data_IF_523007625978
#
_entry.id   IF_523007625978
#
_cell.length_a   1.000
_cell.length_b   1.000
_cell.length_c   1.000
_cell.angle_alpha   90.00
_cell.angle_beta   90.00
_cell.angle_gamma   90.00
#
_symmetry.space_group_name_H-M   'P 1'
#
loop_
_entity.id
_entity.type
_entity.pdbx_description
1 polymer ?
#
# COMPACT_ATOMS: atom_id res chain seq x y z
N UNK A 1 15.45 13.55 -46.78
CA UNK A 1 15.80 14.07 -45.35
C UNK A 1 14.97 15.68 -45.15
N UNK A 2 14.52 15.99 -45.78
CA UNK A 2 13.85 17.53 -45.34
C UNK A 2 13.05 17.87 -43.68
N UNK A 3 12.91 16.56 -43.73
CA UNK A 3 11.82 16.54 -42.38
C UNK A 3 12.43 16.41 -41.21
N UNK A 4 13.98 16.62 -40.48
CA UNK A 4 14.48 16.16 -39.22
C UNK A 4 15.01 17.58 -38.81
N UNK A 5 15.09 18.72 -40.05
CA UNK A 5 15.59 20.10 -39.73
C UNK A 5 14.93 20.31 -38.67
N UNK A 6 13.61 20.47 -38.92
CA UNK A 6 12.81 21.28 -37.88
C UNK A 6 11.66 20.66 -37.02
N UNK A 7 12.49 19.34 -36.49
CA UNK A 7 12.15 19.16 -35.08
C UNK A 7 13.29 19.65 -34.37
N UNK A 8 12.55 20.12 -33.21
CA UNK A 8 13.18 20.87 -31.87
C UNK A 8 13.51 20.01 -30.68
N UNK A 9 15.11 19.45 -30.93
CA UNK A 9 15.47 18.53 -29.84
C UNK A 9 15.73 19.11 -28.70
N UNK A 10 15.47 18.82 -27.57
CA UNK A 10 15.67 19.26 -25.96
C UNK A 10 16.43 18.58 -25.10
N UNK A 11 17.61 18.87 -25.30
CA UNK A 11 18.49 18.12 -24.00
C UNK A 11 18.19 17.82 -22.70
N UNK A 12 18.41 16.86 -21.79
CA UNK A 12 17.99 17.47 -20.53
C UNK A 12 19.76 16.51 -19.52
N UNK A 13 20.88 17.74 -19.39
CA UNK A 13 21.90 16.98 -19.06
C UNK A 13 22.77 17.67 -17.75
N UNK A 14 23.19 17.46 -16.60
CA UNK A 14 23.39 18.83 -16.45
C UNK A 14 25.24 19.05 -17.09
N UNK A 15 25.84 18.07 -17.07
CA UNK A 15 27.07 18.49 -17.58
C UNK A 15 27.37 18.96 -19.03
N UNK A 16 27.29 20.51 -19.15
CA UNK A 16 27.77 21.38 -20.84
C UNK A 16 28.58 20.48 -21.23
N UNK A 17 29.33 20.20 -20.95
CA UNK A 17 30.24 19.67 -22.20
C UNK A 17 29.82 18.15 -23.06
N UNK A 18 29.06 17.61 -22.00
CA UNK A 18 27.94 16.04 -22.76
C UNK A 18 26.75 16.85 -23.69
N UNK A 19 26.13 18.17 -23.17
CA UNK A 19 25.62 18.50 -23.79
C UNK A 19 26.15 18.97 -25.25
N UNK A 20 26.95 19.58 -24.96
CA UNK A 20 27.94 20.11 -26.48
C UNK A 20 28.26 18.70 -27.30
N UNK A 21 28.52 17.72 -26.62
CA UNK A 21 28.71 16.59 -27.44
C UNK A 21 28.11 15.99 -28.09
N UNK A 22 26.80 16.10 -27.51
CA UNK A 22 25.68 15.54 -28.06
C UNK A 22 24.87 16.59 -29.16
N UNK A 23 24.83 18.05 -28.84
CA UNK A 23 24.03 18.79 -30.00
C UNK A 23 25.48 18.31 -30.81
N UNK A 24 26.39 18.33 -30.37
CA UNK A 24 27.33 18.02 -31.97
C UNK A 24 27.31 16.99 -32.77
N UNK A 25 26.71 15.92 -32.29
CA UNK A 25 26.73 14.72 -32.89
C UNK A 25 25.18 14.82 -33.60
N UNK A 26 24.10 15.44 -33.16
CA UNK A 26 22.87 15.62 -33.38
C UNK A 26 22.86 16.70 -34.74
N UNK A 27 24.24 17.27 -34.93
CA UNK A 27 23.86 18.28 -35.95
C UNK A 27 25.04 17.49 -37.03
N UNK A 28 25.40 17.06 -36.76
CA UNK A 28 26.39 15.82 -37.59
C UNK A 28 25.50 14.64 -38.07
N UNK A 29 24.18 14.51 -37.44
CA UNK A 29 22.91 14.03 -38.12
C UNK A 29 21.72 14.99 -38.82
N UNK A 30 22.13 16.15 -38.73
CA UNK A 30 20.98 16.64 -39.57
C UNK A 30 20.09 17.59 -38.87
N UNK A 31 20.59 17.44 -37.27
CA UNK A 31 19.04 18.42 -36.21
C UNK A 31 19.48 19.51 -35.80
N UNK A 32 18.96 20.87 -36.94
CA UNK A 32 19.63 22.10 -36.51
C UNK A 32 18.79 22.75 -35.72
N UNK A 33 18.18 22.25 -35.00
CA UNK A 33 16.85 23.42 -33.69
C UNK A 33 16.94 21.96 -32.82
N UNK A 34 18.37 22.85 -31.68
CA UNK A 34 18.85 21.96 -30.73
C UNK A 34 18.55 22.70 -29.50
N UNK A 35 18.15 22.54 -28.15
CA UNK A 35 18.51 23.54 -27.37
C UNK A 35 18.47 22.23 -25.95
N UNK A 36 19.45 22.87 -24.87
CA UNK A 36 19.75 22.45 -23.76
C UNK A 36 19.54 22.68 -22.40
N UNK A 37 18.99 22.21 -21.09
CA UNK A 37 18.72 22.45 -20.23
C UNK A 37 19.16 21.60 -18.89
N UNK A 38 20.33 22.34 -17.89
CA UNK A 38 20.74 21.17 -16.72
C UNK A 38 19.44 20.53 -15.75
N UNK A 39 18.33 21.27 -16.00
CA UNK A 39 17.66 20.52 -14.53
C UNK A 39 16.13 20.66 -15.47
N UNK A 40 15.29 19.27 -14.69
CA UNK A 40 14.02 18.77 -15.05
C UNK A 40 12.77 20.07 -14.89
N UNK A 41 12.83 21.34 -14.54
CA UNK A 41 12.06 22.16 -14.20
C UNK A 41 12.07 22.96 -15.48
N UNK A 42 13.33 23.59 -15.74
CA UNK A 42 13.80 24.14 -16.62
C UNK A 42 13.15 23.00 -18.01
N UNK A 43 13.07 21.79 -18.15
CA UNK A 43 12.83 20.90 -19.09
C UNK A 43 11.38 20.95 -19.28
N UNK A 44 10.37 21.03 -18.03
CA UNK A 44 9.24 21.13 -17.86
C UNK A 44 8.28 22.58 -18.80
N UNK A 45 8.96 23.50 -18.26
CA UNK A 45 8.43 24.98 -18.70
C UNK A 45 9.03 25.25 -20.18
N UNK A 46 10.14 24.43 -20.61
CA UNK A 46 10.75 24.22 -22.43
C UNK A 46 9.23 23.52 -23.08
N UNK A 47 8.99 22.31 -22.65
CA UNK A 47 8.09 21.63 -23.17
C UNK A 47 6.44 22.06 -22.90
N UNK A 48 6.48 22.83 -22.10
CA UNK A 48 5.46 23.96 -22.13
C UNK A 48 4.88 25.13 -22.76
N UNK A 49 5.80 25.86 -23.04
CA UNK A 49 6.20 27.15 -23.88
C UNK A 49 6.56 26.78 -25.22
N UNK A 50 6.78 25.28 -25.93
CA UNK A 50 7.13 25.63 -27.54
C UNK A 50 7.16 24.02 -27.64
N UNK A 51 6.97 23.80 -29.07
CA UNK A 51 7.03 22.78 -29.63
C UNK A 51 8.20 21.89 -29.48
N UNK A 52 8.28 20.90 -28.57
CA UNK A 52 9.06 20.36 -28.65
C UNK A 52 9.22 18.51 -29.43
N UNK A 53 9.71 18.18 -30.49
CA UNK A 53 9.45 17.05 -31.66
C UNK A 53 10.21 16.29 -30.54
N UNK A 54 11.83 16.25 -30.03
CA UNK A 54 12.19 15.00 -29.85
C UNK A 54 12.93 15.26 -28.12
N UNK A 55 12.85 14.33 -26.95
CA UNK A 55 13.54 14.95 -25.80
C UNK A 55 14.19 13.74 -25.09
N UNK A 56 15.69 14.05 -25.46
CA UNK A 56 16.93 13.56 -25.07
C UNK A 56 17.12 14.00 -23.57
N UNK A 57 16.71 12.86 -22.75
CA UNK A 57 16.71 13.55 -20.93
C UNK A 57 17.91 12.27 -20.29
N UNK A 58 18.65 12.82 -19.53
CA UNK A 58 19.17 12.04 -18.62
C UNK A 58 18.51 10.83 -17.86
N UNK A 59 18.72 9.47 -17.28
CA UNK A 59 18.37 9.00 -16.38
C UNK A 59 18.11 9.32 -14.94
N UNK A 60 18.97 10.17 -14.37
CA UNK A 60 19.84 11.12 -13.34
C UNK A 60 20.09 12.52 -13.62
N UNK A 61 19.44 13.46 -13.07
CA UNK A 61 19.63 14.78 -13.42
C UNK A 61 19.76 15.48 -12.07
N UNK A 62 20.90 15.45 -11.46
CA UNK A 62 21.63 15.62 -10.23
C UNK A 62 20.90 14.80 -8.74
N UNK A 63 20.06 15.35 -8.01
CA UNK A 63 19.31 14.34 -7.30
C UNK A 63 17.89 13.73 -7.67
N UNK A 64 17.30 14.34 -8.72
CA UNK A 64 16.81 14.01 -9.29
C UNK A 64 16.23 13.18 -10.45
N UNK A 65 15.42 12.10 -10.76
CA UNK A 65 15.53 10.85 -11.51
C UNK A 65 14.77 11.36 -12.67
N UNK A 66 15.08 11.04 -14.19
CA UNK A 66 14.25 11.11 -15.04
C UNK A 66 12.84 10.93 -15.41
N UNK A 67 12.84 9.73 -14.93
CA UNK A 67 11.54 8.76 -15.25
C UNK A 67 10.15 9.65 -14.78
N UNK A 68 10.62 10.55 -13.49
CA UNK A 68 9.33 11.31 -12.99
C UNK A 68 8.88 12.30 -13.71
N UNK A 69 10.19 12.86 -15.07
CA UNK A 69 9.47 13.89 -16.08
C UNK A 69 9.15 13.05 -17.10
N UNK A 70 9.67 11.92 -17.45
CA UNK A 70 8.61 10.66 -18.42
C UNK A 70 7.54 10.62 -18.07
N UNK A 71 7.00 10.24 -16.63
CA UNK A 71 6.12 9.82 -16.46
C UNK A 71 4.65 11.45 -16.49
N UNK A 72 5.09 12.21 -16.12
CA UNK A 72 4.44 13.83 -16.16
C UNK A 72 3.96 14.03 -17.20
N UNK A 73 4.87 13.80 -18.94
CA UNK A 73 4.69 14.16 -19.81
C UNK A 73 3.49 13.30 -20.47
N UNK A 74 4.08 11.48 -20.34
CA UNK A 74 2.85 11.12 -20.12
C UNK A 74 1.79 10.84 -20.12
N UNK A 75 1.32 11.73 -18.61
CA UNK A 75 -0.03 11.85 -17.88
C UNK A 75 -0.96 13.42 -18.35
N UNK A 76 0.38 14.11 -19.27
CA UNK A 76 -0.28 15.50 -19.60
C UNK A 76 -0.76 15.12 -21.10
N UNK A 77 -1.91 15.59 -21.19
CA UNK A 77 -2.39 16.13 -22.56
C UNK A 77 -1.89 17.35 -23.44
N UNK A 78 -1.99 16.87 -24.53
CA UNK A 78 -0.90 17.82 -25.78
C UNK A 78 0.28 16.84 -25.85
N UNK A 79 1.04 16.28 -24.84
CA UNK A 79 2.30 16.17 -24.92
C UNK A 79 2.95 14.46 -24.49
N UNK A 80 1.42 13.59 -24.09
CA UNK A 80 1.57 12.64 -23.95
C UNK A 80 2.59 11.84 -25.13
N UNK A 81 2.21 12.06 -26.66
CA UNK A 81 3.10 11.53 -27.58
C UNK A 81 4.16 11.97 -27.86
N UNK A 82 5.14 13.25 -27.15
CA UNK A 82 6.21 13.43 -27.29
C UNK A 82 7.40 12.08 -27.10
N UNK A 83 8.35 12.11 -28.37
CA UNK A 83 9.19 11.39 -27.96
C UNK A 83 10.26 11.61 -26.90
N UNK A 84 10.54 10.79 -26.27
CA UNK A 84 11.48 10.40 -25.00
C UNK A 84 12.80 9.69 -25.44
N UNK A 85 14.19 10.10 -25.59
CA UNK A 85 15.07 9.12 -25.44
C UNK A 85 15.41 9.17 -23.43
N UNK A 86 15.84 8.28 -23.31
CA UNK A 86 16.69 7.95 -22.00
C UNK A 86 18.04 7.67 -21.83
N UNK A 87 18.57 8.41 -21.72
CA UNK A 87 19.96 8.23 -21.64
C UNK A 87 20.66 8.14 -20.15
N UNK A 88 21.67 6.58 -19.87
CA UNK A 88 22.05 6.87 -18.47
C UNK A 88 23.68 6.02 -18.77
N UNK A 89 24.49 6.16 -17.57
CA UNK A 89 25.80 6.06 -17.56
C UNK A 89 25.63 4.33 -16.80
N UNK A 90 24.59 3.61 -16.41
CA UNK A 90 24.25 2.74 -15.61
C UNK A 90 23.39 1.43 -16.65
N UNK A 91 24.25 0.62 -17.02
CA UNK A 91 23.69 -0.94 -17.62
C UNK A 91 22.72 -1.82 -16.78
N UNK A 92 22.13 -1.18 -15.94
CA UNK A 92 21.55 -1.87 -15.31
C UNK A 92 20.12 -2.35 -15.86
N UNK A 93 19.46 -3.50 -16.00
CA UNK A 93 18.59 -3.70 -16.76
C UNK A 93 17.32 -3.76 -15.95
N UNK A 94 17.31 -3.27 -15.26
CA UNK A 94 15.77 -2.98 -14.17
C UNK A 94 15.84 -1.36 -14.31
N UNK A 95 16.51 -0.68 -14.16
CA UNK A 95 16.54 1.02 -14.51
C UNK A 95 15.77 1.23 -16.21
N UNK A 96 16.14 0.05 -17.43
CA UNK A 96 15.99 0.17 -18.69
C UNK A 96 14.50 -0.36 -18.64
N UNK A 97 14.37 -1.43 -17.67
CA UNK A 97 12.63 -2.23 -17.92
C UNK A 97 11.86 -0.93 -16.79
N UNK A 98 12.07 -0.41 -16.15
CA UNK A 98 11.11 0.58 -15.13
C UNK A 98 11.09 2.05 -16.46
N UNK A 99 11.81 2.74 -17.13
CA UNK A 99 12.00 3.39 -17.71
C UNK A 99 11.13 3.46 -19.61
N UNK A 100 11.40 2.50 -19.76
CA UNK A 100 10.68 1.45 -21.37
C UNK A 100 9.48 1.22 -20.39
N UNK A 101 9.12 0.65 -19.34
CA UNK A 101 7.52 0.57 -18.59
C UNK A 101 6.65 1.88 -18.83
N UNK A 102 7.58 2.85 -18.30
CA UNK A 102 6.57 4.04 -18.23
C UNK A 102 6.70 5.23 -19.17
N UNK A 103 6.79 4.46 -20.38
CA UNK A 103 6.75 5.07 -21.68
C UNK A 103 7.63 5.37 -22.55
N UNK A 104 9.01 5.56 -22.06
CA UNK A 104 10.17 5.92 -22.77
C UNK A 104 10.33 5.39 -24.74
N UNK A 105 10.47 6.51 -25.58
CA UNK A 105 10.49 6.03 -26.59
C UNK A 105 11.47 5.21 -27.50
N UNK A 106 12.86 4.95 -26.00
CA UNK A 106 13.74 4.13 -26.75
C UNK A 106 15.11 4.85 -25.38
N UNK A 107 16.26 4.05 -25.25
CA UNK A 107 16.97 3.85 -24.33
C UNK A 107 18.69 3.62 -24.84
N UNK A 108 19.63 4.58 -24.16
CA UNK A 108 20.59 4.45 -24.69
C UNK A 108 21.78 5.25 -23.58
N UNK A 109 22.57 4.03 -24.21
CA UNK A 109 24.08 3.88 -22.38
C UNK A 109 24.74 4.64 -23.01
N UNK A 110 25.45 5.43 -22.24
CA UNK A 110 26.63 6.64 -22.09
C UNK A 110 28.43 5.21 -21.57
N UNK A 111 29.16 5.77 -22.67
CA UNK A 111 29.47 6.42 -23.68
C UNK A 111 28.75 5.58 -24.95
N UNK A 112 28.81 6.42 -25.90
CA UNK A 112 28.32 5.87 -27.41
C UNK A 112 28.65 6.97 -28.26
N UNK A 113 28.64 6.01 -29.35
CA UNK A 113 28.95 6.95 -30.84
C UNK A 113 27.80 7.46 -31.71
N UNK A 114 28.25 7.87 -32.35
CA UNK A 114 27.46 8.77 -33.48
C UNK A 114 26.21 7.59 -34.43
N UNK A 115 26.34 6.59 -34.83
CA UNK A 115 26.13 5.86 -35.32
C UNK A 115 24.58 4.78 -34.67
N UNK A 116 25.25 4.62 -33.38
CA UNK A 116 23.86 4.34 -31.83
C UNK A 116 23.36 5.31 -31.80
N UNK A 117 23.87 5.88 -31.74
CA UNK A 117 22.98 7.33 -31.34
C UNK A 117 21.89 7.48 -32.46
N UNK A 118 22.22 7.56 -33.99
CA UNK A 118 21.08 7.70 -34.94
C UNK A 118 20.24 6.70 -34.69
N UNK A 119 20.84 5.22 -34.55
CA UNK A 119 19.75 4.36 -34.66
C UNK A 119 18.98 4.25 -33.32
N UNK A 120 18.88 5.02 -32.74
CA UNK A 120 18.25 5.00 -31.11
C UNK A 120 17.12 5.91 -31.31
N UNK A 121 17.52 7.33 -32.17
CA UNK A 121 17.00 8.49 -32.60
C UNK A 121 15.25 8.10 -33.77
N UNK A 122 16.44 7.63 -35.12
CA UNK A 122 15.24 6.70 -35.62
C UNK A 122 14.47 5.80 -35.40
N UNK A 123 14.85 5.12 -34.01
CA UNK A 123 13.54 4.17 -33.46
C UNK A 123 12.56 4.93 -32.45
N UNK A 124 13.32 5.84 -31.98
CA UNK A 124 12.14 6.92 -31.10
C UNK A 124 11.36 7.50 -31.65
N UNK A 125 11.88 8.23 -32.80
CA UNK A 125 10.45 8.75 -34.02
C UNK A 125 9.74 7.64 -34.69
N UNK A 126 10.21 6.79 -35.08
CA UNK A 126 9.37 6.14 -36.12
C UNK A 126 8.75 5.47 -34.84
N UNK A 127 8.78 5.16 -33.56
CA UNK A 127 7.40 4.31 -32.98
C UNK A 127 6.75 5.40 -32.31
N UNK A 128 5.55 6.17 -32.25
CA UNK A 128 4.90 6.64 -31.19
C UNK A 128 4.91 6.40 -29.76
N UNK A 129 5.04 6.37 -29.01
CA UNK A 129 4.95 5.64 -27.63
C UNK A 129 3.87 5.94 -27.32
N UNK A 130 4.10 4.52 -26.67
CA UNK A 130 2.61 3.80 -26.01
C UNK A 130 2.53 4.19 -24.73
N UNK A 131 1.60 4.82 -24.23
CA UNK A 131 1.48 5.95 -22.80
C UNK A 131 1.25 4.26 -21.88
N UNK A 132 1.95 4.64 -20.86
CA UNK A 132 1.95 3.23 -19.51
C UNK A 132 0.34 2.39 -19.74
N UNK A 133 0.28 1.80 -19.30
CA UNK A 133 -0.95 0.66 -19.67
C UNK A 133 -2.15 1.15 -18.44
N UNK A 134 -1.66 2.08 -17.51
CA UNK A 134 -2.34 2.68 -15.92
C UNK A 134 -2.86 3.88 -16.56
N UNK A 135 -2.54 4.26 -17.73
CA UNK A 135 -3.00 5.69 -18.30
C UNK A 135 -4.65 5.39 -18.94
N UNK A 136 -4.41 4.55 -19.91
CA UNK A 136 -5.75 4.37 -20.40
C UNK A 136 -6.63 3.64 -20.01
N UNK A 137 -6.43 2.58 -18.79
CA UNK A 137 -7.08 1.67 -17.58
C UNK A 137 -7.93 2.48 -16.81
N UNK A 138 -6.73 3.64 -16.31
CA UNK A 138 -7.21 4.78 -15.45
C UNK A 138 -8.31 5.68 -16.23
N UNK A 139 -8.49 6.10 -17.10
CA UNK A 139 -9.20 7.24 -17.78
C UNK A 139 -10.29 5.92 -18.21
N UNK A 140 -10.45 4.88 -18.81
CA UNK A 140 -11.65 3.78 -18.68
C UNK A 140 -12.19 3.72 -17.37
N UNK A 141 -11.54 3.64 -16.35
CA UNK A 141 -12.23 3.47 -14.81
C UNK A 141 -13.19 4.54 -14.81
N UNK A 142 -12.56 6.24 -15.15
CA UNK A 142 -13.18 7.37 -14.51
C UNK A 142 -14.15 7.43 -15.31
N UNK A 143 -14.36 7.10 -16.81
CA UNK A 143 -15.60 6.97 -17.58
C UNK A 143 -16.45 6.50 -17.53
N UNK A 144 -16.22 4.92 -16.97
CA UNK A 144 -17.11 3.63 -16.50
C UNK A 144 -17.61 4.18 -15.00
N UNK A 145 -17.10 4.89 -14.13
CA UNK A 145 -17.95 5.66 -13.14
C UNK A 145 -18.78 6.44 -13.08
N UNK A 146 -18.18 7.30 -14.09
CA UNK A 146 -18.56 8.36 -14.70
C UNK A 146 -20.20 7.86 -15.91
N UNK A 147 -20.12 7.03 -16.35
CA UNK A 147 -21.20 6.34 -16.73
C UNK A 147 -22.13 5.64 -15.78
N UNK A 148 -21.63 4.83 -14.47
CA UNK A 148 -22.51 4.59 -13.47
C UNK A 148 -23.31 5.94 -12.97
N UNK A 149 -22.64 6.69 -12.85
CA UNK A 149 -22.93 7.69 -11.87
C UNK A 149 -24.58 8.84 -12.96
N UNK A 150 -24.95 8.17 -14.07
CA UNK A 150 -25.66 9.04 -14.67
C UNK A 150 -26.27 7.09 -15.57
N UNK A 151 -26.43 6.49 -14.46
CA UNK A 151 -27.64 5.50 -14.83
C UNK A 151 -27.12 4.39 -16.26
N UNK A 152 -25.89 4.64 -16.48
CA UNK A 152 -25.54 4.40 -17.88
C UNK A 152 -24.54 2.88 -18.08
N UNK A 153 -25.45 2.05 -17.50
CA UNK A 153 -24.89 0.48 -17.31
C UNK A 153 -24.38 -0.27 -18.39
N UNK A 154 -24.69 0.32 -19.53
CA UNK A 154 -24.08 -0.59 -20.85
C UNK A 154 -23.10 -0.19 -21.56
N UNK A 155 -22.90 1.29 -21.65
CA UNK A 155 -21.43 1.89 -21.79
C UNK A 155 -20.77 1.33 -20.81
N UNK A 156 -21.02 1.75 -19.29
CA UNK A 156 -20.28 1.62 -18.13
C UNK A 156 -19.67 0.07 -18.23
N UNK A 157 -20.87 -1.51 -18.82
CA UNK A 157 -19.83 -2.34 -19.09
C UNK A 157 -19.34 -2.50 -19.77
N UNK A 158 -19.13 -1.64 -21.15
CA UNK A 158 -18.12 -1.41 -22.19
C UNK A 158 -16.97 -0.98 -21.77
N UNK A 159 -17.21 -0.32 -21.21
CA UNK A 159 -15.49 0.48 -20.61
C UNK A 159 -14.83 -0.06 -19.46
N UNK A 160 -15.66 -0.78 -18.65
CA UNK A 160 -14.75 -1.68 -17.14
C UNK A 160 -14.50 -3.42 -17.95
N UNK A 161 -14.92 -3.98 -18.91
CA UNK A 161 -14.31 -5.03 -19.81
C UNK A 161 -13.31 -4.58 -20.98
N UNK A 162 -13.23 -3.32 -20.85
CA UNK A 162 -12.33 -2.71 -21.58
C UNK A 162 -11.29 -2.49 -20.47
N UNK A 163 -11.41 -1.78 -19.51
CA UNK A 163 -10.19 -2.36 -18.86
C UNK A 163 -9.41 -3.36 -17.80
N UNK A 164 -10.68 -4.13 -17.69
CA UNK A 164 -10.01 -5.52 -17.35
C UNK A 164 -9.49 -6.22 -18.33
N UNK A 165 -9.78 -5.97 -19.73
CA UNK A 165 -9.30 -6.94 -20.61
C UNK A 165 -7.44 -5.92 -21.01
N UNK A 166 -7.44 -4.78 -20.77
CA UNK A 166 -5.97 -3.93 -20.42
C UNK A 166 -5.81 -4.60 -19.42
N UNK A 167 -5.97 -4.53 -18.06
CA UNK A 167 -4.94 -5.19 -17.37
C UNK A 167 -5.82 -6.16 -16.25
N UNK A 168 -5.98 -7.65 -16.52
CA UNK A 168 -6.63 -8.47 -15.81
C UNK A 168 -6.13 -8.94 -14.27
N UNK A 169 -5.46 -7.69 -13.71
CA UNK A 169 -5.31 -7.59 -12.24
C UNK A 169 -5.75 -5.93 -11.65
N UNK A 170 -6.58 -5.30 -12.47
CA UNK A 170 -7.26 -4.42 -11.84
C UNK A 170 -8.39 -4.60 -11.19
N UNK A 171 -8.94 -4.79 -9.97
CA UNK A 171 -9.70 -4.91 -9.32
C UNK A 171 -11.17 -4.22 -9.31
N UNK A 172 -10.14 -3.32 -9.90
CA UNK A 172 -11.64 -1.82 -9.64
C UNK A 172 -12.65 -2.03 -10.80
N UNK A 173 -11.98 -2.59 -11.90
CA UNK A 173 -12.85 -2.79 -13.22
C UNK A 173 -13.25 -4.12 -13.12
N UNK A 174 -13.59 -5.00 -12.61
CA UNK A 174 -13.96 -6.03 -12.20
C UNK A 174 -15.47 -5.60 -11.11
N UNK A 175 -15.13 -4.62 -9.94
CA UNK A 175 -16.07 -4.28 -9.18
C UNK A 175 -16.95 -3.10 -9.82
N UNK A 176 -16.68 -2.68 -10.29
CA UNK A 176 -17.67 -1.64 -11.83
C UNK A 176 -18.21 -2.59 -12.73
N UNK A 177 -17.51 -3.41 -13.44
CA UNK A 177 -18.32 -4.39 -14.21
C UNK A 177 -19.78 -4.85 -13.08
N UNK A 178 -19.44 -5.91 -11.57
CA UNK A 178 -20.63 -5.68 -10.80
C UNK A 178 -21.28 -4.81 -10.83
N UNK A 179 -21.00 -3.00 -10.34
CA UNK A 179 -21.61 -2.65 -9.83
C UNK A 179 -23.32 -2.45 -11.37
N UNK A 180 -22.48 -1.80 -12.63
CA UNK A 180 -23.21 -2.21 -13.89
C UNK A 180 -24.47 -3.40 -13.70
N UNK A 181 -24.10 -4.78 -13.63
CA UNK A 181 -24.80 -5.71 -13.52
C UNK A 181 -25.69 -5.39 -12.69
N UNK A 182 -25.36 -5.10 -11.68
CA UNK A 182 -26.43 -4.54 -10.33
C UNK A 182 -27.46 -3.78 -11.21
N UNK A 183 -26.89 -2.39 -11.17
CA UNK A 183 -28.26 -1.69 -12.15
C UNK A 183 -29.29 -2.32 -13.31
N UNK A 184 -28.38 -3.28 -13.63
CA UNK A 184 -29.32 -3.78 -14.76
C UNK A 184 -30.16 -4.60 -13.95
N UNK A 185 -30.43 -5.28 -12.86
CA UNK A 185 -30.75 -6.01 -12.19
C UNK A 185 -30.42 -7.78 -12.20
N UNK A 186 -29.06 -8.01 -13.03
CA UNK A 186 -28.61 -8.81 -13.20
C UNK A 186 -27.71 -9.82 -12.29
N UNK A 187 -28.22 -9.98 -11.26
CA UNK A 187 -27.58 -10.41 -10.06
C UNK A 187 -26.68 -11.60 -10.66
N UNK A 188 -27.12 -13.11 -10.96
CA UNK A 188 -26.20 -13.59 -11.38
C UNK A 188 -24.78 -13.20 -11.46
N UNK A 189 -24.22 -11.96 -12.98
CA UNK A 189 -23.39 -11.44 -13.04
C UNK A 189 -22.58 -10.63 -11.73
N UNK A 190 -23.70 -9.67 -11.34
CA UNK A 190 -22.97 -9.43 -10.43
C UNK A 190 -21.97 -10.44 -8.77
N UNK A 191 -22.76 -11.36 -8.69
CA UNK A 191 -22.21 -12.28 -8.07
C UNK A 191 -21.05 -12.57 -8.47
N UNK A 192 -20.92 -12.86 -10.00
CA UNK A 192 -19.63 -13.28 -10.58
C UNK A 192 -18.66 -12.19 -10.37
N UNK A 193 -19.06 -11.21 -10.81
CA UNK A 193 -17.90 -10.16 -11.02
C UNK A 193 -17.17 -9.93 -9.69
N UNK A 194 -18.45 -9.44 -8.63
CA UNK A 194 -17.96 -9.16 -7.17
C UNK A 194 -16.89 -10.30 -6.45
N UNK A 195 -16.98 -11.82 -6.86
CA UNK A 195 -16.22 -13.02 -6.47
C UNK A 195 -14.99 -12.79 -7.16
N UNK A 196 -14.79 -12.42 -8.60
CA UNK A 196 -13.94 -11.58 -8.93
C UNK A 196 -12.98 -10.77 -8.67
N UNK A 197 -13.31 -9.90 -8.43
CA UNK A 197 -13.05 -8.75 -7.49
C UNK A 197 -11.98 -8.94 -6.54
N UNK A 198 -13.03 -9.60 -5.63
CA UNK A 198 -12.20 -9.69 -4.28
C UNK A 198 -11.42 -11.06 -4.56
N UNK A 199 -11.32 -12.08 -5.70
CA UNK A 199 -10.29 -12.72 -5.16
C UNK A 199 -8.84 -12.05 -6.07
N UNK A 200 -9.41 -10.91 -7.48
CA UNK A 200 -8.12 -10.03 -7.73
C UNK A 200 -7.75 -9.38 -6.96
N UNK A 201 -8.12 -8.77 -5.46
CA UNK A 201 -7.82 -7.85 -4.58
C UNK A 201 -6.67 -8.93 -3.40
N UNK A 202 -7.50 -10.26 -3.55
CA UNK A 202 -6.57 -10.88 -2.85
C UNK A 202 -5.57 -11.59 -3.49
N UNK A 203 -5.11 -11.22 -4.64
CA UNK A 203 -4.33 -11.64 -5.82
C UNK A 203 -2.93 -10.47 -5.50
N UNK A 204 -3.98 -8.72 -5.34
CA UNK A 204 -2.93 -7.75 -5.11
C UNK A 204 -2.44 -7.87 -4.04
N UNK A 205 -2.38 -8.11 -2.77
CA UNK A 205 -2.29 -8.24 -1.83
C UNK A 205 -3.41 -7.47 -0.75
N UNK A 206 -4.48 -6.86 -1.10
CA UNK A 206 -5.40 -5.97 -0.31
C UNK A 206 -6.43 -6.41 -0.06
N UNK A 207 -6.28 -7.23 1.03
CA UNK A 207 -7.20 -7.91 1.95
C UNK A 207 -8.19 -7.68 2.87
N UNK A 208 -7.99 -6.10 3.16
CA UNK A 208 -9.23 -5.16 3.63
C UNK A 208 -10.09 -4.84 2.35
N UNK A 209 -10.10 -4.68 0.95
CA UNK A 209 -11.01 -4.70 0.17
C UNK A 209 -11.41 -5.57 -0.14
N UNK A 210 -10.65 -6.92 -0.52
CA UNK A 210 -10.99 -7.74 -0.66
C UNK A 210 -12.51 -8.29 0.35
N UNK A 211 -12.27 -8.45 1.93
CA UNK A 211 -13.32 -8.30 2.81
C UNK A 211 -14.32 -7.95 2.39
N UNK A 212 -13.92 -5.83 2.74
CA UNK A 212 -15.39 -5.85 2.29
C UNK A 212 -16.37 -5.82 1.03
N UNK A 213 -15.72 -6.19 0.20
CA UNK A 213 -16.17 -6.53 -1.27
C UNK A 213 -17.25 -8.60 -0.96
N UNK A 214 -15.97 -8.60 -0.37
CA UNK A 214 -17.06 -10.15 0.38
C UNK A 214 -18.16 -10.03 1.05
N UNK A 215 -18.07 -9.24 2.37
CA UNK A 215 -18.91 -8.93 3.48
C UNK A 215 -20.60 -8.00 2.50
N UNK A 216 -20.17 -7.61 1.15
CA UNK A 216 -21.13 -6.91 0.61
C UNK A 216 -21.66 -7.74 -0.18
N UNK A 217 -21.04 -8.81 -1.05
CA UNK A 217 -21.53 -9.95 -1.74
C UNK A 217 -22.58 -11.12 -1.16
N UNK A 218 -21.96 -11.16 0.18
CA UNK A 218 -23.23 -12.21 1.10
C UNK A 218 -23.91 -11.16 1.87
N UNK A 219 -24.29 -9.79 1.60
CA UNK A 219 -25.78 -9.93 1.67
C UNK A 219 -26.43 -9.99 0.36
N UNK A 220 -26.67 -10.66 -0.77
CA UNK A 220 -27.16 -10.91 -1.83
C UNK A 220 -27.43 -12.78 -2.06
N UNK A 221 -26.07 -12.66 -1.96
CA UNK A 221 -25.63 -14.34 -2.13
C UNK A 221 -24.46 -14.67 -0.77
N UNK A 222 -25.80 -15.38 0.02
CA UNK A 222 -24.95 -16.28 1.58
C UNK A 222 -24.56 -17.49 1.34
N UNK A 223 -24.05 -18.04 0.34
CA UNK A 223 -23.79 -18.91 -0.14
C UNK A 223 -22.11 -18.85 -1.02
N UNK A 224 -22.01 -16.95 -1.12
CA UNK A 224 -20.76 -17.01 -1.80
C UNK A 224 -19.24 -17.30 -1.01
N UNK A 225 -18.86 -17.75 -2.15
CA UNK A 225 -17.26 -18.72 -1.59
C UNK A 225 -16.30 -17.57 -0.77
N UNK A 226 -15.41 -17.50 0.03
CA UNK A 226 -14.97 -17.29 0.35
C UNK A 226 -13.47 -16.82 -0.29
N UNK A 227 -13.09 -15.43 -0.33
CA UNK A 227 -12.04 -15.37 -1.50
C UNK A 227 -11.05 -15.84 -1.13
N UNK A 228 -10.71 -15.74 0.14
CA UNK A 228 -9.67 -16.24 0.80
C UNK A 228 -9.66 -17.49 0.83
N UNK A 229 -10.59 -18.35 1.38
CA UNK A 229 -10.61 -19.48 1.15
C UNK A 229 -10.35 -20.10 -0.47
N UNK A 230 -10.58 -19.11 -1.30
CA UNK A 230 -10.69 -19.65 -2.63
C UNK A 230 -9.02 -19.70 -3.06
N UNK A 231 -8.45 -18.97 -3.18
CA UNK A 231 -7.06 -18.23 -3.03
C UNK A 231 -6.17 -19.46 -2.36
N UNK A 232 -6.52 -19.43 -0.91
CA UNK A 232 -5.65 -20.48 -0.30
C UNK A 232 -5.46 -21.79 -0.92
N UNK A 233 -7.07 -22.42 -1.09
CA UNK A 233 -6.93 -23.44 -2.02
C UNK A 233 -5.91 -23.58 -3.50
N UNK A 234 -6.32 -22.53 -4.41
CA UNK A 234 -5.38 -22.44 -4.99
C UNK A 234 -3.71 -22.65 -4.82
N UNK A 235 -3.15 -21.86 -3.90
CA UNK A 235 -2.12 -21.78 -3.60
C UNK A 235 -1.60 -23.14 -3.05
N UNK A 236 -2.30 -24.10 -2.19
CA UNK A 236 -1.94 -25.10 -1.84
C UNK A 236 -1.62 -26.11 -2.81
N UNK A 237 -2.29 -26.14 -3.83
CA UNK A 237 -2.58 -27.28 -4.70
C UNK A 237 -1.73 -26.98 -6.16
N UNK A 238 -1.13 -25.60 -6.06
CA UNK A 238 0.28 -25.43 -6.51
C UNK A 238 1.84 -25.44 -5.56
N UNK A 239 1.24 -26.38 -4.12
CA UNK A 239 2.49 -26.33 -3.58
C UNK A 239 2.95 -25.38 -2.78
N UNK A 240 2.33 -24.33 -2.59
CA UNK A 240 2.95 -23.02 -1.93
C UNK A 240 2.49 -23.04 -0.73
N UNK A 241 2.37 -23.88 0.19
CA UNK A 241 1.93 -24.36 1.60
C UNK A 241 2.09 -23.39 2.43
N UNK A 242 2.78 -22.62 2.47
CA UNK A 242 3.46 -21.03 3.08
C UNK A 242 2.21 -19.56 3.10
N UNK A 243 2.67 -19.89 1.78
CA UNK A 243 1.08 -18.52 1.29
C UNK A 243 -0.31 -19.14 1.47
N UNK A 244 -0.61 -20.45 1.33
CA UNK A 244 -1.98 -20.86 1.52
C UNK A 244 -2.59 -20.82 3.20
N UNK A 245 -1.22 -21.24 4.12
CA UNK A 245 -1.61 -21.31 5.57
C UNK A 245 -2.04 -19.69 6.36
N UNK A 246 -1.30 -18.95 5.41
CA UNK A 246 -1.85 -17.22 5.66
C UNK A 246 -3.04 -16.83 5.01
N UNK A 247 -3.26 -17.45 3.89
CA UNK A 247 -4.99 -17.46 3.90
C UNK A 247 -5.89 -17.93 4.42
N UNK A 248 -5.47 -18.87 4.40
CA UNK A 248 -6.52 -19.62 5.12
C UNK A 248 -6.85 -19.34 6.55
N UNK A 249 -5.78 -18.37 7.39
CA UNK A 249 -6.03 -17.89 8.57
C UNK A 249 -6.62 -16.83 8.63
N UNK A 250 -6.66 -15.76 7.47
CA UNK A 250 -7.52 -15.20 7.17
C UNK A 250 -8.79 -15.15 6.48
N UNK A 251 -9.08 -16.83 6.25
CA UNK A 251 -10.00 -17.53 5.54
C UNK A 251 -11.50 -17.51 7.08
N UNK A 252 -10.47 -17.98 8.26
CA UNK A 252 -11.07 -18.22 9.50
C UNK A 252 -11.33 -17.23 9.74
N UNK A 253 -10.75 -16.01 10.10
CA UNK A 253 -10.95 -14.59 10.65
C UNK A 253 -12.33 -14.06 10.08
N UNK A 254 -12.37 -14.05 8.73
CA UNK A 254 -13.73 -13.64 8.24
C UNK A 254 -14.83 -14.30 8.74
N UNK A 255 -14.74 -15.65 8.14
CA UNK A 255 -15.72 -17.36 8.46
C UNK A 255 -15.05 -17.85 9.63
N UNK A 256 -15.52 -17.52 11.26
CA UNK A 256 -14.74 -18.31 12.31
C UNK A 256 -15.75 -19.47 12.25
N UNK A 257 -17.21 -19.53 11.80
CA UNK A 257 -17.78 -20.98 12.45
C UNK A 257 -17.78 -21.80 10.98
N UNK A 258 -16.72 -21.63 10.13
CA UNK A 258 -16.99 -22.29 8.49
C UNK A 258 -16.00 -23.86 8.81
N UNK A 259 -15.91 -25.19 9.02
CA UNK A 259 -15.46 -26.07 9.72
C UNK A 259 -14.42 -26.87 8.41
N UNK A 260 -14.64 -26.07 7.55
CA UNK A 260 -14.22 -26.81 5.70
C UNK A 260 -12.67 -25.82 6.17
N UNK A 261 -12.44 -24.52 6.37
CA UNK A 261 -11.92 -23.94 6.71
C UNK A 261 -10.16 -24.05 7.33
N UNK A 262 -10.80 -24.50 8.47
CA UNK A 262 -9.86 -25.19 9.71
C UNK A 262 -9.35 -26.62 9.49
N UNK A 263 -10.20 -27.48 8.30
CA UNK A 263 -9.72 -28.48 8.33
C UNK A 263 -8.64 -28.64 6.89
N UNK A 264 -9.04 -27.65 5.74
CA UNK A 264 -8.15 -27.18 4.74
C UNK A 264 -6.88 -26.78 5.68
N UNK A 265 -7.07 -25.89 6.62
CA UNK A 265 -5.71 -25.23 6.99
C UNK A 265 -4.45 -26.79 7.87
N UNK A 266 -5.44 -27.29 8.81
CA UNK A 266 -4.81 -28.86 9.09
C UNK A 266 -4.10 -29.66 8.13
N UNK A 267 -4.44 -29.53 6.75
CA UNK A 267 -3.89 -30.25 6.03
C UNK A 267 -2.93 -30.04 5.44
N UNK A 268 -2.53 -28.51 5.22
CA UNK A 268 -1.35 -27.97 4.99
C UNK A 268 -0.47 -27.97 6.26
N UNK A 269 -0.89 -27.82 7.43
CA UNK A 269 -0.09 -27.75 8.61
C UNK A 269 0.34 -29.28 8.80
N UNK A 270 -0.02 -30.02 8.68
CA UNK A 270 0.51 -31.16 8.78
C UNK A 270 1.32 -31.70 7.69
N UNK A 271 1.27 -31.61 6.26
CA UNK A 271 2.38 -31.54 4.97
C UNK A 271 3.32 -30.80 4.99
N UNK A 272 3.36 -29.54 6.04
CA UNK A 272 4.83 -28.67 6.59
C UNK A 272 5.24 -29.16 8.00
N UNK A 273 4.87 -30.01 8.59
CA UNK A 273 5.34 -31.05 9.94
C UNK A 273 4.95 -30.45 11.09
N UNK A 274 4.39 -29.17 10.85
CA UNK A 274 3.28 -28.67 12.24
C UNK A 274 2.25 -29.50 12.88
N UNK A 275 2.57 -30.35 13.67
CA UNK A 275 1.41 -31.44 13.91
C UNK A 275 0.79 -31.15 15.27
N UNK A 276 1.19 -30.67 16.01
CA UNK A 276 0.43 -29.87 17.01
C UNK A 276 -0.61 -28.71 16.50
N UNK A 277 -0.11 -27.97 15.84
CA UNK A 277 -0.77 -26.98 15.52
C UNK A 277 -2.13 -27.53 14.07
N UNK A 278 -1.55 -28.02 13.51
CA UNK A 278 -2.83 -29.18 12.55
C UNK A 278 -3.63 -29.87 13.58
N UNK A 279 -3.07 -30.64 14.48
CA UNK A 279 -4.38 -31.31 15.78
C UNK A 279 -4.97 -29.76 16.07
N UNK A 280 -4.05 -28.74 16.53
CA UNK A 280 -5.29 -27.81 17.04
C UNK A 280 -6.56 -27.87 16.24
N UNK A 281 -6.22 -27.63 14.89
CA UNK A 281 -7.35 -26.90 13.60
C UNK A 281 -8.17 -28.00 13.82
N UNK A 282 -7.65 -28.97 13.14
CA UNK A 282 -8.49 -30.12 13.25
C UNK A 282 -9.80 -30.27 14.57
N UNK A 283 -9.29 -30.24 15.82
CA UNK A 283 -10.30 -30.86 16.79
C UNK A 283 -11.18 -29.14 16.66
N UNK A 284 -10.69 -28.17 15.97
CA UNK A 284 -11.64 -26.80 16.09
C UNK A 284 -12.15 -26.98 15.15
N UNK A 285 -12.47 -27.53 13.89
CA UNK A 285 -13.33 -28.33 12.59
C UNK A 285 -14.34 -29.30 13.33
N UNK A 286 -13.80 -29.97 13.79
CA UNK A 286 -14.54 -30.99 14.55
C UNK A 286 -15.57 -30.63 15.57
N UNK A 287 -15.15 -29.74 16.36
CA UNK A 287 -15.72 -28.76 17.45
C UNK A 287 -16.82 -28.14 16.40
N UNK A 288 -16.95 -27.33 15.27
CA UNK A 288 -17.64 -26.67 15.18
C UNK A 288 -18.60 -27.74 13.92
N UNK A 289 -18.36 -28.71 13.34
CA UNK A 289 -19.08 -30.10 12.58
C UNK A 289 -18.39 -31.22 12.84
N UNK A 290 -19.54 -32.08 13.86
CA UNK A 290 -18.94 -33.45 14.37
C UNK A 290 -18.95 -34.15 13.59
N UNK A 291 -20.07 -34.01 12.31
CA UNK A 291 -20.45 -35.37 10.97
C UNK A 291 -19.14 -34.41 9.87
N UNK A 292 -17.83 -35.11 10.30
CA UNK A 292 -17.11 -34.80 8.86
C UNK A 292 -16.36 -35.32 9.24
N UNK A 293 -16.11 -36.41 7.98
CA UNK A 293 -15.49 -37.96 7.99
C UNK A 293 -13.74 -37.70 7.46
N UNK A 294 -13.59 -36.72 6.65
CA UNK A 294 -12.49 -36.55 6.48
C UNK A 294 -11.49 -35.65 7.72
N UNK A 295 -12.40 -34.83 8.18
CA UNK A 295 -11.91 -34.51 9.29
C UNK A 295 -11.31 -35.61 10.73
N UNK A 296 -12.39 -36.28 10.95
CA UNK A 296 -12.27 -37.61 11.78
C UNK A 296 -10.81 -38.37 11.38
N UNK A 297 -10.73 -38.89 10.15
CA UNK A 297 -9.79 -39.65 9.36
C UNK A 297 -8.45 -39.02 9.77
N UNK A 298 -8.31 -37.87 9.80
CA UNK A 298 -7.08 -36.81 10.07
C UNK A 298 -6.89 -36.86 11.41
N UNK A 299 -7.91 -36.59 12.31
CA UNK A 299 -7.73 -36.68 14.19
C UNK A 299 -7.18 -37.80 14.25
N UNK A 300 -7.77 -38.64 13.90
CA UNK A 300 -7.06 -40.02 14.26
C UNK A 300 -5.87 -40.83 13.70
N UNK A 301 -5.52 -40.00 12.43
CA UNK A 301 -4.09 -40.30 12.04
C UNK A 301 -2.82 -39.33 13.04
N UNK A 302 -3.26 -38.18 13.30
CA UNK A 302 -2.57 -37.19 14.31
C UNK A 302 -2.45 -37.58 15.67
N UNK A 303 -3.55 -38.31 15.94
CA UNK A 303 -3.31 -38.58 17.76
C UNK A 303 -3.44 -40.01 17.81
N UNK A 304 -3.59 -40.97 16.91
CA UNK A 304 -4.15 -42.61 17.32
C UNK A 304 -5.65 -42.73 18.20
N UNK A 305 -6.40 -41.78 18.28
CA UNK A 305 -7.49 -41.74 18.82
C UNK A 305 -8.87 -41.53 17.73
N UNK A 306 -9.63 -42.14 18.25
CA UNK A 306 -11.18 -41.73 17.62
C UNK A 306 -11.68 -40.62 18.39
N UNK A 307 -12.11 -39.83 17.43
CA UNK A 307 -13.01 -38.69 17.87
C UNK A 307 -14.37 -39.23 18.20
N UNK A 308 -15.28 -39.08 19.60
CA UNK A 308 -16.37 -39.18 20.03
C UNK A 308 -17.00 -37.28 20.49
N UNK A 309 -18.36 -37.83 20.29
CA UNK A 309 -19.34 -36.71 20.84
C UNK A 309 -18.78 -36.42 22.26
N UNK A 310 -18.91 -37.04 23.21
CA UNK A 310 -17.94 -36.60 24.47
C UNK A 310 -16.80 -35.35 23.90
N UNK A 311 -15.90 -35.66 23.02
CA UNK A 311 -14.40 -35.15 22.71
C UNK A 311 -15.05 -33.79 22.38
N UNK A 312 -16.22 -33.59 21.47
CA UNK A 312 -16.87 -32.36 21.02
C UNK A 312 -17.51 -31.54 21.56
N UNK A 313 -17.74 -32.21 22.80
CA UNK A 313 -18.57 -31.17 24.37
C UNK A 313 -17.69 -30.68 25.41
N UNK A 314 -16.62 -31.59 24.92
CA UNK A 314 -15.11 -30.78 26.15
C UNK A 314 -14.57 -29.80 24.96
N UNK A 315 -14.77 -29.78 23.63
CA UNK A 315 -13.76 -29.47 23.32
C UNK A 315 -14.62 -27.84 23.24
N UNK A 316 -15.74 -27.64 22.88
CA UNK A 316 -16.89 -26.87 23.01
C UNK A 316 -17.10 -26.22 24.35
N UNK A 317 -17.11 -26.77 25.29
CA UNK A 317 -16.84 -26.34 26.45
C UNK A 317 -15.51 -25.49 26.99
N UNK A 318 -14.51 -26.02 26.44
CA UNK A 318 -13.03 -25.06 26.29
C UNK A 318 -13.26 -23.32 25.85
N UNK A 319 -13.64 -24.21 24.74
CA UNK A 319 -13.60 -22.81 23.62
C UNK A 319 -14.38 -21.63 24.30
N UNK A 320 -15.56 -21.76 24.67
CA UNK A 320 -16.81 -21.24 25.56
C UNK A 320 -15.56 -20.48 26.80
N UNK A 321 -15.50 -21.00 27.34
CA UNK A 321 -14.20 -20.72 28.70
C UNK A 321 -13.11 -19.61 28.42
N UNK A 322 -12.43 -20.16 27.09
CA UNK A 322 -11.55 -19.39 26.83
C UNK A 322 -11.85 -18.02 25.89
N UNK A 323 -12.71 -18.24 25.13
CA UNK A 323 -14.11 -16.74 24.79
C UNK A 323 -14.34 -16.03 25.80
N UNK A 324 -15.03 -16.32 27.10
CA UNK A 324 -15.05 -15.76 28.13
C UNK A 324 -13.95 -15.18 28.58
N UNK A 325 -13.04 -15.59 28.66
CA UNK A 325 -11.55 -15.26 29.15
C UNK A 325 -11.32 -13.97 28.08
N UNK A 326 -10.94 -14.53 26.93
CA UNK A 326 -10.67 -13.82 25.98
C UNK A 326 -11.38 -12.53 25.81
N UNK A 327 -12.87 -12.65 26.55
CA UNK A 327 -13.59 -11.30 26.35
C UNK A 327 -13.01 -10.51 27.30
N UNK A 328 -13.02 -11.27 28.62
CA UNK A 328 -12.47 -10.21 29.65
C UNK A 328 -11.26 -9.70 29.45
N UNK A 329 -10.50 -10.61 28.60
CA UNK A 329 -9.27 -9.54 28.25
C UNK A 329 -9.44 -8.67 26.79
N UNK A 330 -10.23 -8.76 25.81
CA UNK A 330 -10.22 -7.96 25.01
C UNK A 330 -10.90 -6.92 25.40
N UNK A 331 -10.98 -6.34 26.53
CA UNK A 331 -11.36 -5.34 27.45
C UNK A 331 -9.72 -4.41 27.37
N UNK A 332 -9.00 -5.13 26.96
CA UNK A 332 -7.28 -4.60 26.98
C UNK A 332 -6.52 -4.96 25.66
N UNK A 333 -7.03 -3.91 24.90
CA UNK A 333 -6.06 -3.90 23.39
C UNK A 333 -4.53 -2.98 23.97
N UNK A 334 -3.87 -3.38 23.17
CA UNK A 334 -2.16 -2.80 22.96
C UNK A 334 -1.68 -2.34 21.62
N UNK A 335 -1.70 -1.66 21.39
CA UNK A 335 -0.94 -1.49 19.93
C UNK A 335 0.50 -0.44 20.38
N UNK A 336 1.41 -0.46 19.83
CA UNK A 336 2.35 -0.12 19.52
C UNK A 336 2.66 1.54 18.34
N UNK A 337 2.42 2.85 19.13
CA UNK A 337 2.45 3.70 18.22
C UNK A 337 3.74 4.80 18.58
N UNK A 338 4.57 4.70 16.90
CA UNK A 338 5.64 5.56 16.62
C UNK A 338 5.27 6.90 17.21
N UNK A 339 6.06 7.35 17.92
CA UNK A 339 6.19 8.92 18.59
C UNK A 339 4.32 9.14 18.84
N UNK A 340 4.34 9.30 19.53
CA UNK A 340 2.74 9.92 20.16
C UNK A 340 3.59 11.32 20.24
N UNK A 341 2.88 12.49 19.02
CA UNK A 341 2.71 14.01 19.17
C UNK A 341 2.13 14.79 20.12
N UNK A 342 2.25 15.28 21.41
CA UNK A 342 1.59 15.90 21.95
C UNK A 342 2.34 17.46 21.77
N UNK A 343 0.88 18.30 21.36
CA UNK A 343 1.06 19.95 21.42
C UNK A 343 -0.11 20.59 22.96
N UNK A 344 0.98 21.00 23.52
CA UNK A 344 0.76 21.34 24.81
C UNK A 344 -0.44 22.92 24.54
N UNK A 345 -1.36 23.35 24.45
CA UNK A 345 -2.13 25.10 24.18
C UNK A 345 -1.53 25.73 25.20
N UNK A 346 -0.68 26.26 24.66
CA UNK A 346 0.16 27.58 25.54
C UNK A 346 1.65 27.54 25.01
N UNK A 347 1.91 26.40 24.41
CA UNK A 347 3.24 26.51 23.69
C UNK A 347 3.07 26.18 22.52
N UNK A 348 4.04 26.59 21.22
CA UNK A 348 3.94 26.62 19.68
C UNK A 348 4.95 24.92 19.58
N UNK A 349 4.90 24.42 20.40
CA UNK A 349 6.30 22.94 20.20
C UNK A 349 5.57 21.65 20.60
N UNK A 350 5.64 20.83 19.60
CA UNK A 350 5.08 19.46 19.59
C UNK A 350 6.35 18.30 20.27
N UNK A 351 5.71 17.70 21.13
CA UNK A 351 6.83 16.71 21.66
C UNK A 351 6.81 15.39 21.64
N UNK A 352 8.14 14.34 20.97
CA UNK A 352 7.82 13.33 20.98
C UNK A 352 7.86 12.17 22.41
N UNK A 353 7.02 11.33 22.67
CA UNK A 353 6.71 10.36 23.59
C UNK A 353 7.15 8.81 23.39
N UNK A 354 8.32 8.35 23.52
CA UNK A 354 8.75 7.03 23.01
C UNK A 354 7.64 5.58 23.71
N UNK A 355 7.27 6.06 25.02
CA UNK A 355 6.33 4.97 25.05
C UNK A 355 5.06 4.76 25.97
N UNK A 356 3.56 4.90 25.11
CA UNK A 356 2.73 5.14 25.62
C UNK A 356 1.64 3.91 25.11
N UNK A 357 1.04 3.15 25.81
CA UNK A 357 -0.10 2.43 25.15
C UNK A 357 -1.25 3.11 25.49
N UNK A 358 -1.61 3.20 24.12
CA UNK A 358 -3.02 3.68 23.84
C UNK A 358 -4.15 3.56 24.82
N UNK A 359 -4.62 2.30 24.90
CA UNK A 359 -5.08 2.29 26.21
C UNK A 359 -5.41 2.50 27.41
N UNK A 360 -3.85 2.77 27.59
CA UNK A 360 -3.75 3.10 29.32
C UNK A 360 -4.00 4.77 29.38
N UNK A 361 -4.29 5.15 27.95
CA UNK A 361 -4.96 6.87 27.44
C UNK A 361 -5.86 6.95 27.32
N UNK A 362 -6.72 5.74 27.73
CA UNK A 362 -8.08 5.35 27.44
C UNK A 362 -8.92 6.07 26.25
N UNK A 363 -8.20 5.39 25.10
CA UNK A 363 -8.39 5.23 23.77
C UNK A 363 -8.91 4.02 23.10
N UNK A 364 -10.35 3.94 22.67
CA UNK A 364 -10.83 2.83 22.07
C UNK A 364 -11.02 2.88 20.47
N UNK A 365 -10.04 2.23 19.78
CA UNK A 365 -9.86 2.10 18.54
C UNK A 365 -10.93 1.53 17.86
N UNK A 366 -11.91 1.91 16.74
CA UNK A 366 -12.74 0.96 16.44
C UNK A 366 -12.39 -0.29 15.44
N UNK A 367 -10.87 -0.49 14.95
CA UNK A 367 -10.29 -1.44 14.37
C UNK A 367 -8.98 -1.49 14.96
N UNK A 368 -8.44 -2.84 14.29
CA UNK A 368 -6.53 -2.66 15.00
C UNK A 368 -5.71 -1.23 14.18
N UNK A 369 -6.48 -0.72 13.36
CA UNK A 369 -5.90 0.20 13.17
C UNK A 369 -6.21 1.94 12.74
N UNK A 370 -7.18 2.13 13.55
CA UNK A 370 -7.75 3.33 13.09
C UNK A 370 -8.76 4.26 14.35
N UNK A 371 -8.24 5.47 14.37
CA UNK A 371 -8.92 6.58 15.58
C UNK A 371 -9.77 7.30 14.73
N UNK A 372 -10.95 7.93 15.01
CA UNK A 372 -11.91 8.89 14.84
C UNK A 372 -11.31 10.21 15.13
N UNK A 373 -10.89 11.12 14.10
CA UNK A 373 -10.40 12.56 14.20
C UNK A 373 -11.42 13.49 14.75
N UNK A 374 -11.00 14.12 15.82
CA UNK A 374 -12.10 14.84 16.47
C UNK A 374 -12.73 13.88 17.88
N UNK A 375 -12.51 13.19 18.20
CA UNK A 375 -12.93 12.05 19.02
C UNK A 375 -12.18 12.84 20.61
N UNK A 376 -13.52 13.24 21.33
CA UNK A 376 -12.87 13.81 22.83
C UNK A 376 -12.42 12.89 23.53
N UNK A 377 -11.11 12.15 24.72
CA UNK A 377 -10.32 11.24 25.07
C UNK A 377 -9.89 11.83 26.35
N UNK A 378 -10.19 11.13 27.54
CA UNK A 378 -9.55 10.94 29.02
C UNK A 378 -8.66 10.60 29.82
N UNK A 379 -7.54 11.07 29.30
CA UNK A 379 -6.13 10.32 29.21
C UNK A 379 -5.68 10.61 30.69
N UNK A 380 -4.97 9.07 30.94
CA UNK A 380 -3.65 9.28 32.58
C UNK A 380 -2.20 8.89 32.05
N UNK A 381 -1.66 9.58 32.29
CA UNK A 381 -0.35 9.31 32.36
C UNK A 381 0.48 8.79 33.26
N UNK A 382 0.94 7.44 32.95
CA UNK A 382 1.72 7.16 33.73
C UNK A 382 3.34 6.87 33.77
N UNK A 383 4.45 7.77 33.96
CA UNK A 383 5.66 8.20 34.45
C UNK A 383 6.49 6.38 33.86
N UNK A 384 6.97 6.16 33.02
CA UNK A 384 7.56 4.97 33.08
C UNK A 384 9.05 5.58 33.45
N UNK A 385 9.48 5.15 34.35
CA UNK A 385 11.22 5.59 35.24
C UNK A 385 10.91 5.49 36.76
N UNK A 386 11.96 4.57 36.89
CA UNK A 386 12.55 4.15 38.44
C UNK A 386 11.61 4.55 39.73
N UNK A 387 12.07 3.10 40.33
CA UNK A 387 10.99 2.25 41.64
C UNK A 387 11.39 3.62 42.89
N UNK A 388 10.07 4.49 42.84
CA UNK A 388 10.34 5.25 43.93
C UNK A 388 9.26 6.14 44.12
N UNK A 389 9.32 7.16 43.14
CA UNK A 389 8.34 8.23 43.04
C UNK A 389 7.60 8.46 42.25
N UNK A 390 6.44 8.40 42.13
CA UNK A 390 5.35 8.12 41.29
C UNK A 390 4.51 10.02 41.62
N UNK A 391 4.94 10.51 40.50
CA UNK A 391 3.08 11.56 40.07
C UNK A 391 2.73 11.02 38.87
N UNK A 392 1.17 10.79 39.41
CA UNK A 392 0.11 10.23 38.31
C UNK A 392 -0.34 11.45 37.89
N UNK A 393 -0.44 12.03 36.27
CA UNK A 393 -1.26 12.50 35.99
C UNK A 393 -2.83 12.21 35.71
N UNK A 394 -3.82 12.59 36.37
CA UNK A 394 -4.41 12.17 36.23
C UNK A 394 -5.98 12.85 35.42
N UNK A 395 -6.71 12.80 34.63
CA UNK A 395 -8.19 13.51 33.60
C UNK A 395 -7.68 14.64 33.40
N UNK A 396 -6.37 14.28 32.55
CA UNK A 396 -6.23 15.12 31.65
C UNK A 396 -7.22 15.02 30.10
N UNK A 397 -8.02 16.20 29.59
CA UNK A 397 -9.08 15.87 28.33
C UNK A 397 -8.43 16.77 27.13
N UNK A 398 -8.44 16.08 25.84
CA UNK A 398 -7.90 15.84 24.92
C UNK A 398 -8.47 15.42 23.74
N UNK A 399 -8.12 15.85 22.39
CA UNK A 399 -9.05 15.79 21.30
C UNK A 399 -8.13 15.48 20.39
N UNK A 400 -8.61 14.17 19.85
CA UNK A 400 -7.52 13.56 18.85
C UNK A 400 -7.06 14.20 17.51
N UNK A 401 -6.43 14.45 17.13
CA UNK A 401 -5.70 15.08 15.47
C UNK A 401 -4.89 14.53 14.82
N UNK A 402 -4.86 14.94 13.56
CA UNK A 402 -4.36 14.11 12.90
C UNK A 402 -2.95 15.05 12.49
N UNK A 403 -1.35 14.37 12.61
CA UNK A 403 -0.24 15.44 12.13
C UNK A 403 0.41 15.28 10.87
N UNK A 404 0.29 13.78 10.42
CA UNK A 404 0.65 13.39 9.21
C UNK A 404 -0.24 12.69 8.40
N UNK A 405 0.28 12.11 7.63
CA UNK A 405 -0.67 11.16 7.06
C UNK A 405 -0.21 9.94 7.38
N UNK A 406 0.78 8.98 8.03
CA UNK A 406 0.37 7.63 9.12
C UNK A 406 0.82 8.37 10.71
N UNK A 407 0.39 9.84 10.94
CA UNK A 407 0.97 9.70 12.34
C UNK A 407 -0.62 10.73 12.63
N UNK A 408 -0.89 10.28 14.28
CA UNK A 408 -1.57 10.81 15.22
C UNK A 408 -1.19 11.21 16.24
N UNK A 409 -1.77 12.35 16.49
CA UNK A 409 -1.18 13.36 17.89
C UNK A 409 -2.63 13.32 18.70
N UNK A 410 -2.48 13.99 19.69
CA UNK A 410 -3.45 14.11 20.86
C UNK A 410 -3.19 16.18 21.36
N UNK A 411 -3.99 16.37 21.20
CA UNK A 411 -4.16 17.95 21.32
C UNK A 411 -5.20 17.93 23.12
N UNK A 412 -4.16 18.57 23.97
CA UNK A 412 -4.44 18.43 25.12
C UNK A 412 -5.26 19.89 26.02
N UNK A 413 -5.95 19.61 26.58
CA UNK A 413 -7.35 21.04 27.05
C UNK A 413 -8.06 21.43 28.43
N UNK A 414 -7.18 22.34 29.06
CA UNK A 414 -8.06 22.54 30.16
C UNK A 414 -6.76 22.03 31.19
N UNK A 415 -5.51 22.04 31.09
CA UNK A 415 -4.05 21.87 32.08
C UNK A 415 -3.96 23.28 33.15
N UNK A 416 -4.01 22.31 34.40
CA UNK A 416 -3.31 23.36 35.25
C UNK A 416 -1.99 23.37 34.83
N UNK A 417 -1.49 25.30 35.65
CA UNK A 417 0.11 25.42 35.77
C UNK A 417 0.89 24.03 35.69
N UNK A 418 0.48 23.13 37.36
CA UNK A 418 1.14 22.33 37.90
C UNK A 418 1.14 21.06 36.75
N UNK A 419 0.51 20.54 36.17
CA UNK A 419 0.11 19.43 35.60
C UNK A 419 0.76 19.77 33.99
N UNK A 420 0.97 21.17 33.97
CA UNK A 420 1.65 21.51 31.92
C UNK A 420 3.42 21.51 32.51
N UNK A 421 3.59 22.24 34.12
CA UNK A 421 5.14 21.74 34.29
C UNK A 421 5.90 20.05 34.43
N UNK A 422 4.69 19.68 35.07
CA UNK A 422 5.04 18.14 35.51
C UNK A 422 5.42 17.53 33.97
N UNK A 423 3.93 17.90 32.73
CA UNK A 423 4.27 17.06 31.73
C UNK A 423 5.37 17.57 30.85
N UNK A 424 6.30 18.88 30.68
CA UNK A 424 7.28 19.56 30.42
C UNK A 424 8.65 18.35 31.07
N UNK A 425 8.26 18.51 32.26
CA UNK A 425 9.88 17.66 32.95
C UNK A 425 9.84 16.11 32.31
N UNK A 426 8.67 15.67 31.77
CA UNK A 426 8.81 13.56 31.72
C UNK A 426 8.68 14.04 30.29
N UNK A 427 8.75 15.05 29.48
CA UNK A 427 9.34 15.56 27.91
C UNK A 427 11.21 15.67 27.85
N UNK A 428 11.25 16.30 28.84
CA UNK A 428 12.77 16.56 28.87
C UNK A 428 13.35 15.34 28.99
N UNK A 429 12.98 14.77 29.96
CA UNK A 429 13.82 13.34 30.37
C UNK A 429 13.82 12.58 29.76
N UNK A 430 12.72 11.91 28.51
CA UNK A 430 12.80 11.29 27.57
C UNK A 430 13.60 12.15 26.53
N UNK A 431 13.51 12.53 26.13
CA UNK A 431 14.71 13.91 25.37
C UNK A 431 16.45 13.53 25.38
N UNK A 432 16.28 13.31 26.39
CA UNK A 432 17.89 13.48 26.96
C UNK A 432 17.87 11.72 27.06
N UNK A 433 17.03 11.14 27.33
CA UNK A 433 17.40 9.45 26.91
C UNK A 433 17.57 9.40 25.99
N UNK A 434 16.98 9.83 24.66
CA UNK A 434 17.29 9.29 23.33
C UNK A 434 18.28 10.42 23.09
N UNK A 435 18.68 10.78 23.07
CA UNK A 435 20.20 11.87 22.95
C UNK A 435 21.39 10.85 23.43
N UNK A 436 21.18 10.22 24.68
CA UNK A 436 22.47 9.39 25.07
C UNK A 436 22.31 8.30 24.12
N UNK A 437 21.10 7.40 24.32
CA UNK A 437 20.70 6.47 22.99
C UNK A 437 21.16 6.40 21.95
N UNK A 438 21.19 7.84 21.21
CA UNK A 438 21.55 7.73 20.00
C UNK A 438 23.33 7.95 19.88
N UNK A 439 24.18 8.86 20.65
CA UNK A 439 25.43 8.81 20.87
C UNK A 439 25.68 7.52 21.25
N UNK A 440 25.59 6.05 22.08
CA UNK A 440 26.17 5.22 21.72
C UNK A 440 25.88 4.68 20.63
N UNK A 441 25.17 4.51 19.55
CA UNK A 441 25.04 3.88 18.16
C UNK A 441 25.70 4.74 17.11
N UNK A 442 26.91 5.96 17.37
CA UNK A 442 27.88 6.70 16.59
C UNK A 442 27.12 7.05 15.11
N UNK A 443 25.79 8.00 15.28
CA UNK A 443 25.26 8.22 14.55
C UNK A 443 25.56 9.86 14.44
N UNK A 444 26.30 11.19 13.90
CA UNK A 444 26.28 12.18 14.14
C UNK A 444 25.13 12.72 12.77
N UNK A 445 24.08 13.39 14.03
CA UNK A 445 23.16 14.35 13.50
C UNK A 445 23.03 15.36 14.39
N UNK A 446 23.29 16.60 12.96
CA UNK A 446 23.35 18.00 13.75
C UNK A 446 21.65 18.25 13.49
N UNK A 447 21.49 18.74 15.22
CA UNK A 447 20.43 19.48 15.89
C UNK A 447 20.42 20.84 15.27
N UNK A 448 19.85 21.83 14.85
CA UNK A 448 19.80 23.22 14.46
C UNK A 448 18.77 23.91 15.61
N UNK A 449 18.97 24.86 16.42
CA UNK A 449 17.77 24.87 16.78
C UNK A 449 18.04 26.62 16.83
N UNK A 450 17.05 27.03 16.42
CA UNK A 450 16.89 29.12 16.17
C UNK A 450 15.49 28.94 17.56
N UNK A 451 16.51 30.12 18.20
CA UNK A 451 15.48 30.46 19.72
C UNK A 451 15.16 31.94 19.07
N UNK A 452 13.90 32.20 18.62
CA UNK A 452 13.53 33.46 18.54
C UNK A 452 12.54 34.07 20.34
N UNK A 453 13.52 34.61 20.83
CA UNK A 453 12.64 35.47 22.02
C UNK A 453 11.59 36.76 21.21
N UNK A 454 10.25 36.82 21.58
CA UNK A 454 9.88 37.93 21.87
C UNK A 454 9.19 37.80 23.10
#
# INVERSE_FOLDING_TARGET
>A
MASIKNIHVLIVEQNESVQKAIATALGKIGFTNVSATGDLLGAWKSIARQKVGLLICEAVVGDKFGIHLLKKIRSTQGVAKLPVLIMSSKKDPKIVAAHMKAGASEFLIKPFDAATLLTKLKNALSKPPTPPASSNEKKLLEQGYHCLDNYDADRALALFTQAARANPKCAEAYKGLAHACKIKKDMDQFSIFMNTAAKVFVANGDHAAAEKIFNELRMYDASAPNPFSAAASALRDKGDMKSAIALFRKAIGVEPDNAQNFFALSECLMKTGQLDDAKQRVTEALTIQDDFPDARKLYKGLTGEKWTSSDQSDAAAKKKQKEKEDEDKRGTVRFWVPDLLIEVVGHKDHFALTELSLNSLGLNPMDDTSFEIGQKAKIHILRLGEVGTKPEIKNLKGKVMRVEEETVGLELHDLTSEQESELLQIIEAAQERQKQKFKEENKEIKFEIDMMFM
#
